data_IF_972311269012
#
_entry.id   IF_972311269012
#
_cell.length_a   1.000
_cell.length_b   1.000
_cell.length_c   1.000
_cell.angle_alpha   90.00
_cell.angle_beta   90.00
_cell.angle_gamma   90.00
#
_symmetry.space_group_name_H-M   'P 1'
#
loop_
_entity.id
_entity.type
_entity.pdbx_description
1 polymer ?
#
# COMPACT_ATOMS: atom_id res chain seq x y z
N UNK A 1 7.34 52.37 -8.83
CA UNK A 1 7.48 51.52 -10.35
C UNK A 1 8.15 50.43 -9.66
N UNK A 2 7.49 48.88 -9.41
CA UNK A 2 8.23 48.03 -8.27
C UNK A 2 7.70 46.68 -9.34
N UNK A 3 8.33 46.21 -10.29
CA UNK A 3 8.41 44.95 -11.17
C UNK A 3 7.94 43.86 -9.90
N UNK A 4 6.78 42.86 -10.82
CA UNK A 4 6.31 41.96 -10.28
C UNK A 4 7.16 40.58 -11.15
N UNK A 5 7.96 40.24 -10.09
CA UNK A 5 8.51 38.66 -10.80
C UNK A 5 7.39 38.18 -10.80
N UNK A 6 7.16 38.15 -12.46
CA UNK A 6 6.13 36.28 -12.22
C UNK A 6 7.02 35.02 -12.32
N UNK A 7 6.77 34.10 -11.69
CA UNK A 7 7.27 32.50 -11.19
C UNK A 7 6.67 32.49 -11.93
N UNK A 8 7.12 31.46 -13.46
CA UNK A 8 6.40 30.86 -14.20
C UNK A 8 6.65 29.36 -13.56
N UNK A 9 5.48 28.79 -13.09
CA UNK A 9 5.37 27.82 -12.59
C UNK A 9 5.36 26.51 -13.80
N UNK A 10 5.74 25.81 -14.61
CA UNK A 10 6.39 25.11 -15.68
C UNK A 10 5.57 23.87 -15.29
N UNK A 11 4.54 23.96 -15.43
CA UNK A 11 3.66 22.54 -15.42
C UNK A 11 4.67 21.64 -16.51
N UNK A 12 5.21 20.50 -15.86
CA UNK A 12 5.80 19.70 -16.23
C UNK A 12 4.86 18.93 -17.23
N UNK A 13 4.71 19.22 -18.36
CA UNK A 13 3.10 18.33 -19.61
C UNK A 13 3.82 17.29 -19.27
N UNK A 14 2.73 16.50 -19.16
CA UNK A 14 2.42 15.00 -19.15
C UNK A 14 3.32 14.26 -20.40
N UNK A 15 4.05 13.27 -19.82
CA UNK A 15 4.68 12.49 -21.41
C UNK A 15 3.56 11.98 -21.91
N UNK A 16 3.18 12.02 -23.38
CA UNK A 16 2.49 11.14 -23.75
C UNK A 16 1.85 9.38 -23.31
N UNK A 17 0.80 9.35 -23.38
CA UNK A 17 0.48 7.79 -22.55
C UNK A 17 1.28 6.72 -23.57
N UNK A 18 2.29 6.17 -23.36
CA UNK A 18 2.79 5.08 -23.85
C UNK A 18 1.91 4.42 -24.22
N UNK A 19 1.92 4.05 -25.93
CA UNK A 19 0.97 3.22 -26.24
C UNK A 19 0.99 2.00 -25.37
N UNK A 20 -0.38 1.36 -25.91
CA UNK A 20 -0.36 -0.25 -24.50
C UNK A 20 0.85 -1.16 -24.98
N UNK A 21 1.13 -2.15 -24.32
CA UNK A 21 2.32 -3.22 -24.73
C UNK A 21 1.14 -3.94 -24.93
N UNK A 22 2.08 -4.92 -25.98
CA UNK A 22 1.63 -6.43 -26.73
C UNK A 22 0.89 -7.37 -25.69
N UNK A 23 1.63 -7.43 -24.34
CA UNK A 23 0.95 -7.83 -23.13
C UNK A 23 -0.31 -7.35 -22.19
N UNK A 24 -0.25 -6.51 -22.53
CA UNK A 24 -1.66 -5.51 -21.94
C UNK A 24 -2.67 -5.86 -22.87
N UNK A 25 -2.50 -6.05 -24.06
CA UNK A 25 -3.60 -6.19 -25.55
C UNK A 25 -3.93 -7.61 -25.11
N UNK A 26 -2.97 -8.37 -25.02
CA UNK A 26 -3.23 -10.15 -24.98
C UNK A 26 -4.20 -10.10 -23.70
N UNK A 27 -3.88 -9.49 -22.65
CA UNK A 27 -4.40 -9.75 -20.84
C UNK A 27 -5.31 -9.12 -21.34
N UNK A 28 -5.76 -8.13 -21.84
CA UNK A 28 -7.19 -7.70 -21.58
C UNK A 28 -8.16 -8.39 -23.08
N UNK A 29 -8.14 -9.02 -24.20
CA UNK A 29 -8.55 -10.28 -24.86
C UNK A 29 -8.90 -10.86 -24.15
N UNK A 30 -7.54 -11.83 -23.48
CA UNK A 30 -7.38 -13.21 -22.84
C UNK A 30 -8.49 -12.78 -21.83
N UNK A 31 -8.67 -11.63 -20.72
CA UNK A 31 -9.92 -11.56 -19.63
C UNK A 31 -11.26 -12.28 -19.91
N UNK A 32 -11.63 -10.72 -21.44
CA UNK A 32 -13.03 -11.21 -22.00
C UNK A 32 -13.01 -12.73 -22.54
N UNK A 33 -12.15 -13.65 -23.07
CA UNK A 33 -12.18 -14.95 -23.48
C UNK A 33 -12.58 -15.99 -22.34
N UNK A 34 -11.89 -15.69 -21.40
CA UNK A 34 -12.04 -16.59 -20.43
C UNK A 34 -13.30 -15.99 -19.50
N UNK A 35 -13.73 -14.85 -19.54
CA UNK A 35 -14.71 -14.78 -18.70
C UNK A 35 -16.15 -15.27 -20.03
N UNK A 36 -16.22 -14.99 -21.19
CA UNK A 36 -17.14 -15.77 -22.08
C UNK A 36 -17.08 -16.92 -21.78
N UNK A 37 -15.95 -17.68 -22.13
CA UNK A 37 -16.00 -19.50 -21.67
C UNK A 37 -16.24 -19.70 -20.58
N UNK A 38 -16.36 -19.23 -19.17
CA UNK A 38 -16.52 -19.66 -18.16
C UNK A 38 -18.50 -18.86 -18.04
N UNK A 39 -19.28 -17.96 -18.61
CA UNK A 39 -20.02 -18.24 -18.84
C UNK A 39 -21.03 -18.94 -19.73
N UNK A 40 -20.38 -19.49 -20.70
CA UNK A 40 -21.02 -20.54 -21.78
C UNK A 40 -20.75 -21.65 -21.03
N UNK A 41 -19.92 -21.92 -20.14
CA UNK A 41 -19.66 -23.51 -18.91
C UNK A 41 -21.38 -23.82 -18.73
N UNK A 42 -21.56 -25.27 -18.46
CA UNK A 42 -23.08 -25.58 -17.86
C UNK A 42 -22.53 -25.02 -16.36
N UNK A 43 -23.55 -24.22 -15.73
CA UNK A 43 -23.41 -24.16 -14.13
C UNK A 43 -23.05 -25.31 -13.17
N UNK A 44 -22.36 -25.42 -12.15
CA UNK A 44 -22.18 -26.67 -11.66
C UNK A 44 -23.62 -27.27 -10.54
N UNK A 45 -23.90 -28.43 -10.29
CA UNK A 45 -24.69 -28.26 -9.50
C UNK A 45 -24.92 -27.58 -7.93
N UNK A 46 -23.74 -27.93 -7.57
CA UNK A 46 -23.36 -27.38 -6.26
C UNK A 46 -23.39 -25.43 -6.18
N UNK A 47 -23.04 -25.12 -7.12
CA UNK A 47 -23.16 -23.52 -7.24
C UNK A 47 -24.68 -22.55 -7.88
N UNK A 48 -25.10 -21.07 -7.15
CA UNK A 48 -25.87 -20.77 -7.82
C UNK A 48 -25.56 -19.95 -9.58
N UNK A 49 -26.72 -19.93 -10.09
CA UNK A 49 -25.93 -19.13 -11.39
C UNK A 49 -25.63 -17.95 -11.09
N UNK A 50 -26.11 -17.05 -10.14
CA UNK A 50 -25.08 -15.60 -9.78
C UNK A 50 -23.49 -16.26 -9.09
N UNK A 51 -23.55 -16.87 -8.30
CA UNK A 51 -21.79 -17.25 -8.14
C UNK A 51 -21.33 -17.95 -9.19
N UNK A 52 -21.63 -18.70 -10.23
CA UNK A 52 -21.09 -19.25 -11.52
C UNK A 52 -20.52 -17.88 -12.14
N UNK A 53 -21.59 -17.00 -12.34
CA UNK A 53 -21.29 -15.71 -13.03
C UNK A 53 -20.32 -14.84 -12.76
N UNK A 54 -20.39 -15.21 -11.18
CA UNK A 54 -18.75 -14.22 -10.41
C UNK A 54 -17.71 -14.36 -10.25
N UNK A 55 -17.92 -15.74 -10.80
CA UNK A 55 -16.27 -16.47 -10.90
C UNK A 55 -16.31 -16.08 -12.06
N UNK A 56 -16.49 -16.19 -12.82
CA UNK A 56 -16.52 -15.20 -14.38
C UNK A 56 -16.07 -14.08 -13.86
N UNK A 57 -16.38 -13.17 -13.30
CA UNK A 57 -16.21 -12.01 -13.18
C UNK A 57 -14.35 -11.68 -11.82
N UNK A 58 -14.51 -13.15 -11.08
CA UNK A 58 -13.31 -13.03 -10.61
C UNK A 58 -12.14 -12.98 -11.12
N UNK A 59 -12.36 -14.45 -12.36
CA UNK A 59 -11.52 -14.58 -13.30
C UNK A 59 -10.78 -13.63 -13.87
N UNK A 60 -11.92 -12.79 -14.82
CA UNK A 60 -11.49 -11.31 -15.91
C UNK A 60 -10.73 -10.64 -14.51
N UNK A 61 -11.23 -10.37 -13.45
CA UNK A 61 -10.86 -9.33 -12.65
C UNK A 61 -9.14 -9.91 -12.16
N UNK A 62 -8.72 -11.04 -12.33
CA UNK A 62 -7.40 -11.86 -11.74
C UNK A 62 -6.14 -11.24 -12.94
N UNK A 63 -6.94 -11.67 -13.91
CA UNK A 63 -6.47 -11.67 -15.66
C UNK A 63 -6.02 -10.52 -15.58
N UNK A 64 -6.82 -8.83 -15.71
CA UNK A 64 -7.03 -7.63 -15.82
C UNK A 64 -5.86 -7.08 -15.03
N UNK A 65 -5.42 -7.50 -13.88
CA UNK A 65 -4.49 -7.60 -12.43
C UNK A 65 -2.82 -7.86 -12.54
N UNK A 66 -3.35 -8.75 -13.00
CA UNK A 66 -2.00 -9.93 -13.35
C UNK A 66 -1.31 -9.20 -14.50
N UNK A 67 -1.99 -9.08 -15.42
CA UNK A 67 -1.69 -8.36 -17.05
C UNK A 67 -1.38 -6.82 -16.92
N UNK A 68 -1.40 -6.07 -16.07
CA UNK A 68 -1.68 -4.74 -15.80
C UNK A 68 -2.88 -4.11 -16.90
N UNK A 69 -3.39 -4.67 -17.89
CA UNK A 69 -4.10 -4.35 -19.27
C UNK A 69 -5.05 -3.25 -19.00
N UNK A 70 -5.06 -2.82 -17.82
CA UNK A 70 -6.28 -1.63 -17.53
C UNK A 70 -5.46 -1.01 -16.54
N UNK A 71 -5.58 0.11 -16.40
CA UNK A 71 -5.33 0.57 -15.34
C UNK A 71 -6.33 0.45 -13.73
N UNK A 72 -6.19 0.79 -12.31
CA UNK A 72 -6.84 0.37 -11.72
C UNK A 72 -7.90 0.39 -11.47
N UNK A 73 -8.27 1.80 -11.82
CA UNK A 73 -9.77 2.58 -11.41
C UNK A 73 -10.53 1.97 -12.65
N UNK A 74 -9.91 2.34 -14.09
CA UNK A 74 -10.79 1.21 -15.17
C UNK A 74 -11.15 -0.09 -15.12
N UNK A 75 -10.30 -0.93 -14.59
CA UNK A 75 -10.17 -2.26 -14.01
C UNK A 75 -11.38 -2.27 -12.86
N UNK A 76 -11.73 -1.53 -12.15
CA UNK A 76 -12.39 -1.66 -10.61
C UNK A 76 -13.82 -1.17 -11.39
N UNK A 77 -13.89 0.14 -12.37
CA UNK A 77 -15.30 0.11 -13.25
C UNK A 77 -15.53 -0.42 -13.85
N UNK A 78 -14.76 -1.59 -14.48
CA UNK A 78 -15.32 -2.68 -15.40
C UNK A 78 -15.77 -4.09 -14.19
N UNK A 79 -15.04 -4.05 -13.52
CA UNK A 79 -15.33 -5.30 -12.89
C UNK A 79 -17.13 -4.57 -11.94
N UNK A 80 -16.97 -3.87 -11.63
CA UNK A 80 -18.18 -3.13 -10.97
C UNK A 80 -19.42 -3.30 -11.62
N UNK A 81 -19.55 -2.99 -13.01
CA UNK A 81 -20.04 -2.66 -14.38
C UNK A 81 -20.92 -4.06 -14.61
N UNK A 82 -19.48 -5.23 -14.96
CA UNK A 82 -19.91 -6.59 -15.09
C UNK A 82 -20.90 -7.10 -13.97
N UNK A 83 -20.39 -7.01 -12.60
CA UNK A 83 -21.09 -7.61 -11.81
C UNK A 83 -22.80 -7.00 -11.40
N UNK A 84 -22.49 -5.61 -11.73
CA UNK A 84 -24.23 -5.03 -11.37
C UNK A 84 -24.98 -5.61 -13.08
N UNK A 85 -24.81 -6.16 -13.55
CA UNK A 85 -25.08 -6.24 -15.01
C UNK A 85 -25.00 -8.30 -15.01
N UNK A 86 -24.01 -8.90 -14.62
CA UNK A 86 -24.41 -10.59 -14.80
C UNK A 86 -24.76 -11.03 -13.46
N UNK A 87 -24.27 -10.31 -12.31
CA UNK A 87 -25.47 -10.64 -11.21
C UNK A 87 -26.75 -10.17 -11.10
N UNK A 88 -27.00 -8.90 -12.19
CA UNK A 88 -28.65 -8.38 -11.70
C UNK A 88 -29.60 -9.25 -12.74
N UNK A 89 -29.00 -9.75 -13.41
CA UNK A 89 -29.64 -10.68 -14.47
C UNK A 89 -29.62 -12.09 -14.37
N UNK A 90 -29.35 -12.51 -12.65
CA UNK A 90 -29.23 -13.59 -12.11
C UNK A 90 -30.64 -13.75 -11.11
N UNK A 91 -30.87 -15.02 -10.75
CA UNK A 91 -31.83 -15.73 -10.16
C UNK A 91 -31.44 -15.15 -8.89
N UNK A 92 -32.83 -14.60 -7.69
CA UNK A 92 -32.80 -13.88 -6.55
C UNK A 92 -32.53 -14.98 -5.92
N UNK A 93 -31.33 -15.25 -4.62
CA UNK A 93 -31.44 -16.30 -3.81
C UNK A 93 -32.65 -16.56 -2.89
N UNK A 94 -32.87 -15.41 -2.51
CA UNK A 94 -34.25 -15.22 -1.83
C UNK A 94 -35.21 -15.32 -2.72
N UNK A 95 -35.57 -15.10 -3.71
CA UNK A 95 -37.17 -15.10 -4.35
C UNK A 95 -36.21 -15.67 -6.37
N UNK A 96 -35.79 -16.78 -5.98
CA UNK A 96 -35.73 -17.63 -7.27
C UNK A 96 -36.33 -17.49 -8.48
N UNK A 97 -37.49 -17.51 -8.04
CA UNK A 97 -38.60 -16.88 -9.58
C UNK A 97 -38.64 -15.43 -9.98
N UNK A 98 -37.35 -14.75 -9.08
CA UNK A 98 -37.15 -13.44 -9.60
C UNK A 98 -36.23 -13.09 -9.55
N UNK A 99 -35.69 -12.27 -10.95
CA UNK A 99 -34.08 -11.47 -10.67
C UNK A 99 -33.70 -10.76 -9.66
N UNK A 100 -32.87 -10.68 -9.45
CA UNK A 100 -31.89 -9.82 -8.57
C UNK A 100 -32.50 -8.52 -8.85
N UNK A 101 -31.79 -8.08 -10.09
CA UNK A 101 -32.41 -6.64 -10.13
C UNK A 101 -30.40 -6.13 -10.39
N UNK A 102 -30.28 -5.57 -11.65
CA UNK A 102 -28.64 -4.52 -11.51
C UNK A 102 -28.56 -3.84 -10.57
N UNK A 103 -29.78 -3.01 -10.42
CA UNK A 103 -29.68 -1.89 -8.74
C UNK A 103 -29.27 -2.91 -7.75
N UNK A 104 -29.98 -3.93 -6.91
CA UNK A 104 -29.41 -4.66 -6.12
C UNK A 104 -27.88 -5.66 -6.05
N UNK A 105 -27.54 -5.71 -7.25
CA UNK A 105 -26.63 -5.86 -7.92
C UNK A 105 -25.24 -4.80 -7.85
N UNK A 106 -25.49 -3.65 -7.97
CA UNK A 106 -24.72 -2.39 -7.86
C UNK A 106 -24.84 -2.58 -6.06
N UNK A 107 -25.58 -2.18 -5.49
CA UNK A 107 -25.74 -1.85 -4.42
C UNK A 107 -24.41 -3.00 -3.74
N UNK A 108 -24.76 -4.27 -3.99
CA UNK A 108 -24.03 -5.41 -3.83
C UNK A 108 -22.32 -4.99 -3.54
N UNK A 109 -22.00 -4.60 -4.83
CA UNK A 109 -20.61 -4.51 -5.10
C UNK A 109 -19.98 -3.28 -4.44
N UNK A 110 -21.25 -2.02 -4.56
CA UNK A 110 -20.95 -1.05 -3.73
C UNK A 110 -20.67 -0.45 -2.29
N UNK A 111 -20.83 -1.78 -1.72
CA UNK A 111 -20.86 -2.12 -0.19
C UNK A 111 -19.29 -2.41 0.08
N UNK A 112 -18.69 -3.04 -0.52
CA UNK A 112 -17.38 -2.90 -0.42
C UNK A 112 -16.17 -1.50 -0.22
N UNK A 113 -17.00 -0.63 -0.69
CA UNK A 113 -16.47 0.65 -0.41
C UNK A 113 -16.88 1.30 0.85
N UNK A 114 -17.64 0.63 1.07
CA UNK A 114 -18.23 1.46 2.68
C UNK A 114 -17.68 0.43 3.85
N UNK A 115 -16.86 -0.45 3.38
CA UNK A 115 -16.11 -1.61 4.63
C UNK A 115 -15.47 -0.83 5.40
N UNK A 116 -15.31 -1.10 6.66
CA UNK A 116 -14.53 -0.31 7.66
C UNK A 116 -12.79 -0.58 7.06
N UNK A 117 -12.12 -1.78 7.07
CA UNK A 117 -11.08 -2.00 6.25
C UNK A 117 -11.31 -1.32 4.94
N UNK A 118 -11.72 -1.24 4.14
CA UNK A 118 -11.91 0.43 2.95
C UNK A 118 -11.02 2.03 3.05
N UNK A 119 -12.18 1.90 4.23
CA UNK A 119 -12.01 3.27 5.12
C UNK A 119 -10.77 3.20 5.53
N UNK A 120 -10.51 2.59 5.75
CA UNK A 120 -8.84 2.79 6.74
C UNK A 120 -7.77 2.41 5.78
N UNK A 121 -8.02 1.56 4.56
CA UNK A 121 -6.77 1.66 3.59
C UNK A 121 -6.91 3.02 2.82
N UNK A 122 -8.18 3.91 2.80
CA UNK A 122 -8.09 5.36 2.32
C UNK A 122 -7.57 6.02 2.91
N UNK A 123 -8.11 6.29 4.29
CA UNK A 123 -7.01 6.62 5.69
C UNK A 123 -5.40 6.59 5.68
N UNK A 124 -5.38 5.61 5.48
CA UNK A 124 -3.86 5.33 5.72
C UNK A 124 -3.07 6.28 4.06
N UNK A 125 -3.36 6.25 3.04
CA UNK A 125 -2.85 7.01 1.93
C UNK A 125 -2.47 8.35 2.66
N UNK A 126 -3.85 8.93 3.32
CA UNK A 126 -3.54 10.15 4.05
C UNK A 126 -2.36 10.41 4.95
N UNK A 127 -2.30 9.29 5.80
CA UNK A 127 -0.87 9.40 7.07
C UNK A 127 0.57 9.04 5.35
N UNK A 128 0.77 8.26 4.85
CA UNK A 128 1.57 8.38 3.93
C UNK A 128 1.94 9.77 3.34
N UNK A 129 0.81 10.64 2.70
CA UNK A 129 1.18 12.09 2.15
C UNK A 129 1.69 12.60 3.28
N UNK A 130 1.36 12.87 4.62
CA UNK A 130 1.82 13.59 5.36
C UNK A 130 2.64 13.54 5.63
N UNK A 131 3.14 12.21 5.69
CA UNK A 131 5.03 11.81 5.52
C UNK A 131 5.92 12.51 4.60
N UNK A 132 5.29 12.26 3.35
CA UNK A 132 6.20 13.09 2.33
C UNK A 132 6.51 14.28 2.51
N UNK A 133 5.32 14.85 3.21
CA UNK A 133 5.31 16.37 2.64
C UNK A 133 5.81 17.05 3.81
N UNK A 134 5.82 16.07 5.25
CA UNK A 134 6.90 17.05 5.99
C UNK A 134 8.35 16.25 5.77
N UNK A 135 8.45 15.58 5.46
CA UNK A 135 9.64 14.72 4.74
C UNK A 135 10.43 13.88 6.73
N UNK A 136 9.24 13.64 7.21
CA UNK A 136 9.90 13.20 8.66
C UNK A 136 10.30 11.62 8.28
N UNK A 137 9.20 10.97 7.00
CA UNK A 137 10.33 9.51 6.77
C UNK A 137 11.49 9.42 6.13
N UNK A 138 12.03 10.46 5.23
CA UNK A 138 13.43 10.91 4.88
C UNK A 138 13.77 11.42 6.58
N UNK A 139 13.90 11.83 7.44
CA UNK A 139 14.07 12.19 8.63
C UNK A 139 15.09 10.69 9.11
N UNK A 140 13.96 9.88 9.44
CA UNK A 140 13.99 8.70 10.30
C UNK A 140 14.85 7.90 9.24
N UNK A 141 14.80 7.70 8.09
CA UNK A 141 16.17 6.90 7.52
C UNK A 141 17.19 7.39 7.09
N UNK A 142 17.29 8.75 7.85
CA UNK A 142 18.73 9.61 7.52
C UNK A 142 19.30 9.16 9.13
N UNK A 143 18.75 9.28 9.63
CA UNK A 143 18.85 9.11 11.20
C UNK A 143 19.80 7.90 11.53
N UNK A 144 18.67 6.97 10.65
CA UNK A 144 19.40 5.65 10.94
C UNK A 144 20.69 5.15 10.39
N UNK A 145 20.44 5.51 8.63
CA UNK A 145 21.64 5.49 8.30
C UNK A 145 23.10 6.04 8.47
N UNK A 146 22.84 6.90 9.10
CA UNK A 146 23.67 7.86 9.69
C UNK A 146 24.32 7.54 10.84
N UNK A 147 23.59 6.25 11.36
CA UNK A 147 24.49 6.24 12.72
C UNK A 147 24.98 4.58 12.86
N UNK A 148 24.99 3.57 11.76
CA UNK A 148 25.25 2.67 11.54
C UNK A 148 26.46 2.46 11.09
N UNK A 149 27.11 3.21 11.25
CA UNK A 149 28.80 3.10 10.25
C UNK A 149 28.85 2.86 9.12
N UNK A 150 30.21 2.64 8.97
CA UNK A 150 30.98 2.68 7.20
C UNK A 150 30.85 0.85 6.89
N UNK A 151 30.84 -0.13 7.47
CA UNK A 151 30.99 -1.50 7.16
C UNK A 151 29.21 -1.81 6.40
N UNK A 152 29.50 -2.25 4.75
CA UNK A 152 28.52 -2.34 3.79
C UNK A 152 27.18 -3.35 4.61
N UNK A 153 27.67 -4.45 5.39
CA UNK A 153 26.59 -5.21 6.00
C UNK A 153 25.68 -4.42 7.32
N UNK A 154 26.39 -3.59 7.84
CA UNK A 154 25.49 -2.68 8.63
C UNK A 154 24.94 -1.68 8.23
N UNK A 155 25.30 -0.95 7.24
CA UNK A 155 24.33 -0.09 6.23
C UNK A 155 23.12 -1.04 5.60
N UNK A 156 23.58 -2.55 5.48
CA UNK A 156 22.44 -2.75 5.25
C UNK A 156 21.28 -3.58 6.18
N UNK A 157 21.83 -3.97 7.05
CA UNK A 157 20.97 -3.70 8.52
C UNK A 157 20.23 -2.09 8.44
N UNK A 158 21.21 -1.48 8.78
CA UNK A 158 20.22 -0.10 8.90
C UNK A 158 19.04 0.34 8.04
N UNK A 159 19.05 -0.18 6.44
CA UNK A 159 18.34 -0.36 5.58
C UNK A 159 17.28 -1.30 6.16
N UNK A 160 17.28 -2.54 6.44
CA UNK A 160 16.45 -3.30 7.21
C UNK A 160 15.28 -2.20 8.20
N UNK A 161 16.12 -1.79 9.32
CA UNK A 161 15.51 -1.28 10.34
C UNK A 161 14.97 -0.09 9.86
N UNK A 162 15.34 0.56 9.06
CA UNK A 162 14.60 2.18 8.43
C UNK A 162 13.05 1.48 8.42
N UNK A 163 13.39 0.28 7.48
CA UNK A 163 11.90 -0.07 6.57
C UNK A 163 11.31 -0.40 7.84
N UNK A 164 11.89 -1.13 8.97
CA UNK A 164 10.77 -1.63 10.28
C UNK A 164 10.19 -0.59 10.61
N UNK A 165 11.07 0.95 11.25
CA UNK A 165 10.38 1.83 11.58
C UNK A 165 9.37 2.46 11.16
N UNK A 166 9.60 2.64 9.51
CA UNK A 166 8.84 3.38 8.44
C UNK A 166 7.82 2.80 8.54
N UNK A 167 7.66 1.36 8.86
CA UNK A 167 6.30 0.34 8.67
C UNK A 167 5.06 0.59 9.36
N UNK A 168 5.76 1.22 10.98
CA UNK A 168 5.03 1.73 11.89
C UNK A 168 4.07 3.18 11.30
N UNK A 169 4.74 3.93 10.59
CA UNK A 169 3.97 5.23 10.53
C UNK A 169 3.29 5.07 8.88
N UNK A 170 4.26 4.63 7.85
CA UNK A 170 4.15 4.77 6.33
C UNK A 170 3.13 3.55 5.91
N UNK A 171 2.07 3.27 6.08
CA UNK A 171 1.23 2.08 5.35
C UNK A 171 1.11 1.97 3.80
N UNK A 172 2.08 2.06 3.20
CA UNK A 172 2.26 1.48 2.15
C UNK A 172 3.68 1.32 2.08
N UNK A 173 4.07 0.46 1.10
CA UNK A 173 5.20 -0.08 0.91
C UNK A 173 6.14 0.21 0.09
N UNK A 174 5.39 0.58 -1.41
CA UNK A 174 6.09 1.63 -2.58
C UNK A 174 6.13 2.75 -1.82
N UNK A 175 5.26 3.72 -0.99
CA UNK A 175 6.17 5.05 -0.21
C UNK A 175 7.23 4.71 0.24
N UNK A 176 7.21 3.57 1.40
CA UNK A 176 8.68 3.88 2.14
C UNK A 176 9.92 2.97 0.87
N UNK A 177 9.65 2.23 0.03
CA UNK A 177 10.96 2.36 -0.75
C UNK A 177 11.04 3.24 -1.67
N UNK A 178 9.99 4.08 -2.31
CA UNK A 178 10.44 5.44 -2.60
C UNK A 178 11.08 6.53 -2.09
N UNK A 179 11.14 6.48 -0.67
CA UNK A 179 11.98 7.14 0.23
C UNK A 179 12.74 6.99 0.74
N UNK A 180 13.03 5.59 0.72
CA UNK A 180 14.61 4.54 0.63
C UNK A 180 15.52 4.66 -0.44
N UNK A 181 14.61 4.55 -1.56
CA UNK A 181 15.49 4.36 -2.83
C UNK A 181 16.38 5.05 -2.91
N UNK A 182 16.07 6.38 -2.96
CA UNK A 182 17.25 8.08 -3.22
C UNK A 182 18.15 7.81 -2.09
N UNK A 183 18.03 7.83 -1.11
CA UNK A 183 19.00 7.69 0.50
C UNK A 183 20.06 6.79 -0.15
N UNK A 184 19.37 5.44 -0.57
CA UNK A 184 20.53 4.60 -0.92
C UNK A 184 21.39 4.79 -2.15
N UNK A 185 20.46 5.36 -3.32
CA UNK A 185 21.47 5.54 -4.61
C UNK A 185 22.17 6.84 -4.31
N UNK A 186 22.38 7.76 -3.20
CA UNK A 186 22.57 8.75 -2.71
C UNK A 186 23.92 8.35 -1.77
N UNK A 187 23.90 7.26 -1.00
CA UNK A 187 25.01 6.87 -0.64
C UNK A 187 25.98 6.48 -1.38
N UNK A 188 24.99 6.02 -2.05
CA UNK A 188 26.40 5.34 -3.35
C UNK A 188 27.30 6.13 -4.29
N UNK A 189 26.44 6.84 -4.62
CA UNK A 189 27.06 7.87 -5.51
C UNK A 189 27.86 8.60 -5.41
N UNK A 190 27.41 9.29 -3.86
CA UNK A 190 28.43 10.40 -2.97
C UNK A 190 29.52 9.26 -2.58
N UNK A 191 30.25 8.18 -2.86
CA UNK A 191 31.07 7.36 -2.39
C UNK A 191 32.15 6.52 -3.65
N UNK A 192 31.83 7.26 -4.76
CA UNK A 192 31.87 7.14 -5.91
C UNK A 192 31.79 5.27 -6.47
N UNK A 193 30.73 4.65 -5.58
CA UNK A 193 30.44 3.85 -5.88
C UNK A 193 29.29 3.73 -7.48
N UNK A 194 29.52 2.61 -8.53
CA UNK A 194 28.90 2.46 -9.82
C UNK A 194 27.12 2.24 -9.29
N UNK A 195 26.47 2.48 -9.92
CA UNK A 195 24.72 2.39 -9.36
C UNK A 195 24.09 1.08 -9.91
N UNK A 196 25.09 0.04 -10.35
CA UNK A 196 25.28 -1.17 -11.06
C UNK A 196 25.89 -1.96 -10.29
N UNK A 197 26.72 -1.85 -9.19
CA UNK A 197 27.48 -2.37 -8.27
C UNK A 197 26.66 -2.99 -7.73
N UNK A 198 27.53 -4.25 -7.17
CA UNK A 198 26.58 -5.05 -6.12
C UNK A 198 26.49 -5.05 -4.72
N UNK A 199 27.08 -3.82 -4.35
CA UNK A 199 26.64 -2.82 -3.42
C UNK A 199 25.53 -2.52 -3.42
N UNK A 200 25.02 -1.92 -4.60
CA UNK A 200 23.96 -1.02 -4.59
C UNK A 200 23.01 -1.97 -5.12
N UNK A 201 22.81 -3.12 -5.69
CA UNK A 201 21.65 -4.39 -5.94
C UNK A 201 21.49 -4.91 -3.93
N UNK A 202 22.72 -5.04 -3.28
CA UNK A 202 22.42 -5.53 -2.02
C UNK A 202 21.07 -4.80 -1.45
N UNK A 203 21.80 -3.10 -1.34
CA UNK A 203 21.15 -2.06 -0.42
C UNK A 203 19.42 -2.79 -0.67
N UNK A 204 19.37 -2.09 -2.83
CA UNK A 204 18.34 -2.00 -2.89
C UNK A 204 17.01 -3.21 -2.62
N UNK A 205 17.71 -4.54 -3.66
CA UNK A 205 17.32 -5.67 -2.73
C UNK A 205 16.49 -6.15 -1.85
N UNK A 206 17.59 -6.14 -1.17
CA UNK A 206 17.19 -6.06 1.06
C UNK A 206 16.26 -5.21 1.22
N UNK A 207 16.23 -3.99 0.88
CA UNK A 207 15.06 -2.69 0.98
C UNK A 207 13.76 -3.80 1.07
N UNK A 208 13.89 -4.34 -0.64
CA UNK A 208 12.63 -4.74 -0.87
C UNK A 208 12.08 -5.83 -0.10
N UNK A 209 13.11 -6.80 -0.10
CA UNK A 209 12.70 -8.08 0.82
C UNK A 209 12.40 -7.41 1.57
N UNK A 210 13.10 -6.77 2.84
CA UNK A 210 12.54 -6.60 4.29
C UNK A 210 11.25 -6.06 4.31
N UNK A 211 11.52 -5.32 3.90
CA UNK A 211 10.11 -4.17 3.62
C UNK A 211 8.81 -5.11 3.33
N UNK A 212 8.58 -6.72 2.49
CA UNK A 212 7.45 -7.09 2.30
C UNK A 212 7.22 -7.79 3.49
N UNK A 213 8.41 -8.57 4.08
CA UNK A 213 8.39 -8.80 5.64
C UNK A 213 7.80 -7.86 7.10
N UNK A 214 8.16 -6.59 6.61
CA UNK A 214 7.40 -6.06 7.65
C UNK A 214 6.11 -5.18 7.32
N UNK A 215 5.82 -5.80 5.95
CA UNK A 215 4.43 -5.85 5.65
C UNK A 215 3.07 -6.50 6.24
N UNK A 216 4.25 -7.65 6.46
CA UNK A 216 3.35 -9.26 7.05
C UNK A 216 2.71 -8.61 8.49
N UNK A 217 4.07 -8.40 8.81
CA UNK A 217 4.42 -8.27 10.20
C UNK A 217 3.22 -7.04 11.11
N UNK A 218 2.96 -5.92 10.62
CA UNK A 218 2.67 -4.79 10.81
C UNK A 218 0.73 -4.59 10.09
N UNK A 219 0.05 -4.95 10.95
CA UNK A 219 -1.36 -4.72 10.57
C UNK A 219 -1.40 -3.65 9.18
N UNK A 220 -1.23 -2.67 9.49
CA UNK A 220 -1.56 -1.18 8.65
C UNK A 220 0.00 -0.83 7.98
N UNK A 221 0.61 -2.04 8.17
CA UNK A 221 1.48 -1.59 7.00
C UNK A 221 1.36 -1.69 5.80
N UNK A 222 0.32 -2.85 5.26
CA UNK A 222 -0.40 -2.99 4.23
C UNK A 222 -1.79 -3.30 3.97
N UNK A 223 -2.42 -2.74 2.48
CA UNK A 223 -3.98 -2.69 2.54
C UNK A 223 -4.14 -4.09 2.49
N UNK A 224 -3.53 -4.94 2.20
CA UNK A 224 -4.00 -6.52 2.03
C UNK A 224 -4.42 -6.89 3.17
N UNK A 225 -3.44 -6.62 4.73
CA UNK A 225 -3.71 -6.93 5.60
C UNK A 225 -4.77 -6.80 6.28
N UNK A 226 -5.81 -5.15 6.33
CA UNK A 226 -6.12 -4.64 6.56
C UNK A 226 -7.43 -5.17 5.72
N UNK A 227 -7.62 -5.67 4.40
CA UNK A 227 -8.56 -6.48 3.53
C UNK A 227 -8.72 -7.83 4.27
N UNK A 228 -7.71 -8.36 4.40
CA UNK A 228 -7.78 -9.63 5.38
C UNK A 228 -8.69 -9.70 6.56
N UNK A 229 -8.48 -8.56 7.38
CA UNK A 229 -8.57 -8.83 9.00
C UNK A 229 -10.30 -8.47 8.55
N UNK A 230 -10.87 -7.39 7.27
CA UNK A 230 -11.94 -6.75 7.35
C UNK A 230 -12.82 -8.44 6.75
N UNK A 231 -12.47 -9.21 5.65
CA UNK A 231 -13.00 -10.23 6.02
C UNK A 231 -13.00 -11.91 7.07
N UNK A 232 -11.97 -11.49 7.72
CA UNK A 232 -12.26 -12.33 9.38
C UNK A 232 -13.56 -11.23 10.21
N UNK A 233 -13.52 -10.25 10.26
CA UNK A 233 -15.11 -9.99 10.41
C UNK A 233 -15.87 -10.03 10.06
N UNK A 234 -16.42 -9.69 8.63
CA UNK A 234 -17.17 -9.92 8.14
C UNK A 234 -17.92 -10.93 7.72
N UNK A 235 -16.61 -12.36 7.55
CA UNK A 235 -17.50 -13.62 7.27
C UNK A 235 -17.18 -14.52 8.11
N UNK A 236 -15.88 -14.51 9.38
CA UNK A 236 -16.24 -15.15 10.37
C UNK A 236 -16.17 -14.90 11.64
N UNK A 237 -16.94 -14.05 11.76
CA UNK A 237 -17.34 -12.83 12.78
C UNK A 237 -16.03 -12.91 13.90
N UNK A 238 -14.87 -12.51 13.34
CA UNK A 238 -13.94 -12.87 14.28
C UNK A 238 -13.06 -11.57 14.05
N UNK A 239 -12.93 -10.49 15.35
CA UNK A 239 -12.11 -8.98 15.46
C UNK A 239 -10.83 -9.72 15.61
N UNK A 240 -10.27 -9.09 14.81
CA UNK A 240 -8.72 -9.23 14.87
C UNK A 240 -7.85 -7.84 15.32
N UNK A 241 -7.83 -7.29 16.71
CA UNK A 241 -7.10 -6.30 17.41
C UNK A 241 -5.69 -5.97 16.54
N UNK A 242 -5.41 -4.90 16.32
CA UNK A 242 -3.61 -4.64 15.77
C UNK A 242 -3.13 -5.35 16.41
N UNK A 243 -2.58 -5.38 17.96
CA UNK A 243 -1.98 -6.00 18.52
C UNK A 243 -1.96 -7.88 18.76
N UNK A 244 -3.56 -8.46 18.40
CA UNK A 244 -3.26 -9.45 18.11
C UNK A 244 -2.49 -9.88 16.50
N UNK A 245 -2.64 -9.37 15.71
CA UNK A 245 -1.98 -9.25 14.30
C UNK A 245 -0.58 -9.22 14.60
N UNK A 246 -0.48 -7.83 15.16
CA UNK A 246 1.45 -7.80 15.54
C UNK A 246 2.03 -9.06 16.35
N UNK A 247 1.15 -10.14 16.82
CA UNK A 247 1.77 -10.92 17.88
C UNK A 247 1.60 -12.10 17.31
N UNK A 248 1.10 -12.29 16.30
CA UNK A 248 0.60 -13.45 15.49
C UNK A 248 1.81 -13.34 14.44
N UNK A 249 2.18 -12.43 13.75
CA UNK A 249 2.72 -12.09 12.49
C UNK A 249 4.06 -11.93 13.23
N UNK A 250 4.46 -11.16 13.79
CA UNK A 250 5.92 -10.78 14.36
C UNK A 250 6.79 -11.76 13.95
N UNK A 251 6.47 -13.27 15.25
CA UNK A 251 7.88 -14.67 15.08
C UNK A 251 8.14 -14.91 13.94
N UNK A 252 6.92 -15.18 12.59
CA UNK A 252 7.01 -15.15 10.95
C UNK A 252 8.46 -14.49 10.71
N UNK A 253 7.75 -13.14 10.41
CA UNK A 253 8.36 -11.96 10.01
C UNK A 253 9.67 -11.54 10.21
N UNK A 254 9.67 -11.56 11.67
CA UNK A 254 11.39 -11.46 11.71
C UNK A 254 12.55 -12.77 11.64
N UNK A 255 11.92 -13.95 11.76
CA UNK A 255 12.60 -15.23 11.21
C UNK A 255 12.93 -14.57 9.64
N UNK A 256 11.84 -14.41 8.66
CA UNK A 256 12.20 -14.05 7.64
C UNK A 256 12.85 -13.35 7.17
N UNK A 257 12.80 -11.82 8.13
CA UNK A 257 14.17 -10.92 7.72
C UNK A 257 15.45 -11.49 7.92
N UNK A 258 15.44 -12.19 9.13
CA UNK A 258 16.44 -12.66 9.45
C UNK A 258 17.34 -13.63 8.73
N UNK A 259 16.35 -14.14 8.12
CA UNK A 259 17.10 -15.57 6.76
C UNK A 259 17.48 -14.54 5.46
N UNK A 260 16.34 -13.75 5.22
CA UNK A 260 16.41 -12.59 3.78
C UNK A 260 17.89 -11.85 4.17
N UNK A 261 18.83 -11.61 5.42
CA UNK A 261 19.50 -11.00 5.68
C UNK A 261 20.85 -11.45 5.16
N UNK A 262 21.29 -12.80 5.98
CA UNK A 262 22.12 -13.91 5.46
C UNK A 262 21.74 -14.43 3.92
N UNK A 263 20.77 -14.49 3.67
CA UNK A 263 20.57 -15.01 2.34
C UNK A 263 20.91 -13.66 1.09
N UNK A 264 20.40 -13.03 1.41
CA UNK A 264 20.93 -11.64 0.54
C UNK A 264 21.90 -11.64 0.43
N UNK A 265 22.85 -11.46 1.16
CA UNK A 265 24.49 -11.03 1.35
C UNK A 265 25.25 -12.44 0.61
N UNK A 266 24.67 -13.40 1.50
CA UNK A 266 25.36 -15.17 0.37
C UNK A 266 25.20 -14.93 -0.96
N UNK A 267 23.90 -14.70 -1.32
CA UNK A 267 24.01 -14.28 -3.50
C UNK A 267 24.34 -13.45 -3.79
N UNK A 268 24.31 -12.30 -3.27
CA UNK A 268 24.84 -10.84 -3.86
C UNK A 268 25.96 -10.29 -2.75
N UNK A 269 26.96 -10.76 -3.18
CA UNK A 269 29.00 -10.80 -2.24
C UNK A 269 28.79 -9.24 -2.51
N UNK A 270 28.81 -8.08 -2.05
CA UNK A 270 29.54 -6.47 -2.30
C UNK A 270 30.71 -7.27 -2.36
N UNK A 271 31.42 -6.16 -2.99
CA UNK A 271 32.76 -6.15 -3.80
C UNK A 271 33.80 -5.35 -2.64
N UNK A 272 33.35 -4.90 -1.83
CA UNK A 272 33.84 -4.72 -0.53
C UNK A 272 33.01 -4.62 0.77
N UNK A 273 33.82 -5.02 1.46
CA UNK A 273 33.38 -5.23 3.04
C UNK A 273 32.63 -3.49 3.94
N UNK A 274 33.66 -2.71 3.20
CA UNK A 274 34.04 -1.14 4.13
C UNK A 274 33.73 -0.34 2.93
N UNK A 275 32.94 1.10 3.39
CA UNK A 275 32.39 2.12 2.36
C UNK A 275 33.77 3.40 3.04
N UNK A 276 34.77 3.26 1.91
CA UNK A 276 35.90 3.90 2.30
C UNK A 276 35.45 5.19 1.94
N UNK A 277 35.75 6.47 2.75
CA UNK A 277 35.20 7.96 3.01
C UNK A 277 33.71 7.76 3.63
N UNK A 278 32.88 6.89 3.96
CA UNK A 278 31.71 6.45 4.36
C UNK A 278 31.70 7.71 5.77
N UNK A 279 32.51 7.15 6.44
CA UNK A 279 32.28 8.13 7.82
C UNK A 279 32.20 9.77 7.06
N UNK A 280 33.00 10.29 6.52
CA UNK A 280 32.63 11.84 6.10
C UNK A 280 31.21 11.96 5.80
N UNK A 281 30.93 11.08 4.43
CA UNK A 281 29.45 10.79 3.91
C UNK A 281 28.34 10.91 4.83
N UNK A 282 28.41 9.98 5.78
CA UNK A 282 27.60 10.09 6.85
C UNK A 282 27.35 11.02 8.02
N UNK A 283 28.51 11.85 8.15
CA UNK A 283 28.66 13.09 8.78
C UNK A 283 27.63 14.47 8.29
N UNK A 284 28.05 14.14 6.55
CA UNK A 284 27.57 15.11 6.04
C UNK A 284 26.09 14.92 6.19
N UNK A 285 25.70 14.03 5.86
CA UNK A 285 24.07 13.52 5.79
C UNK A 285 23.75 13.87 6.99
N UNK A 286 24.24 13.70 8.43
CA UNK A 286 23.64 14.11 9.63
C UNK A 286 23.65 15.28 9.80
N UNK A 287 24.80 16.02 9.34
CA UNK A 287 24.64 17.61 9.43
C UNK A 287 23.32 18.04 8.26
N UNK A 288 22.99 17.67 7.66
CA UNK A 288 21.71 18.06 6.47
C UNK A 288 20.28 17.67 6.97
N UNK A 289 20.70 16.63 7.61
CA UNK A 289 19.09 16.69 8.02
C UNK A 289 18.58 17.90 9.36
N UNK A 290 19.39 18.42 9.68
CA UNK A 290 18.58 20.34 10.54
C UNK A 290 18.11 19.67 11.75
N UNK A 291 17.89 20.99 12.19
CA UNK A 291 16.53 20.88 13.41
C UNK A 291 15.02 20.51 13.33
N UNK A 292 14.85 19.09 13.97
CA UNK A 292 13.06 18.91 13.14
C UNK A 292 12.24 20.56 13.04
N UNK A 293 11.53 20.00 11.60
CA UNK A 293 10.24 21.28 11.59
C UNK A 293 8.93 21.35 12.60
N UNK A 294 8.29 22.59 12.63
CA UNK A 294 7.07 22.06 13.51
C UNK A 294 6.30 21.48 13.33
N UNK A 295 6.07 20.92 11.72
CA UNK A 295 5.22 20.30 11.28
C UNK A 295 5.81 18.54 11.06
N UNK A 296 6.96 18.11 10.75
CA UNK A 296 7.76 16.68 11.50
C UNK A 296 7.04 16.62 13.35
N UNK A 297 7.49 17.92 14.03
CA UNK A 297 6.82 17.42 15.09
C UNK A 297 5.56 17.33 15.50
N UNK A 298 4.78 17.76 15.02
CA UNK A 298 3.56 17.52 15.09
C UNK A 298 2.84 16.47 14.24
N UNK A 299 3.19 15.70 13.20
CA UNK A 299 3.24 14.56 12.47
C UNK A 299 3.55 13.33 13.25
N UNK A 300 4.79 13.59 14.04
CA UNK A 300 5.13 12.51 14.48
C UNK A 300 4.76 12.41 16.34
N UNK A 301 3.65 13.28 16.89
CA UNK A 301 3.25 13.19 17.68
C UNK A 301 2.03 12.72 17.79
N UNK A 302 1.42 12.98 16.59
CA UNK A 302 -0.30 12.38 16.12
C UNK A 302 0.31 11.23 15.81
N UNK A 303 1.12 10.48 15.20
CA UNK A 303 1.70 9.42 14.72
C UNK A 303 2.00 7.85 16.29
N UNK A 304 2.82 8.82 17.00
CA UNK A 304 2.92 8.32 17.96
C UNK A 304 1.24 7.83 18.60
N UNK A 305 0.69 9.14 18.91
CA UNK A 305 -0.64 8.66 19.35
C UNK A 305 -1.46 7.90 19.15
N UNK A 306 -1.29 7.98 17.65
CA UNK A 306 -2.57 6.58 16.56
C UNK A 306 -1.31 5.17 17.29
N UNK A 307 -0.38 5.55 16.92
CA UNK A 307 0.40 3.58 17.28
C UNK A 307 -0.07 3.57 18.75
N UNK A 308 0.07 4.01 19.87
CA UNK A 308 -0.70 3.84 21.09
C UNK A 308 -2.02 3.93 20.58
N UNK A 309 -2.70 4.41 20.63
CA UNK A 309 -4.51 4.00 20.55
C UNK A 309 -3.95 2.67 19.86
N UNK A 310 -3.85 2.37 18.85
CA UNK A 310 -3.80 0.91 17.93
C UNK A 310 -3.53 -0.33 19.00
N UNK A 311 -2.62 -0.04 19.01
CA UNK A 311 -1.94 -1.44 20.08
C UNK A 311 -2.42 -1.33 22.09
N UNK A 312 -3.12 -0.24 21.94
CA UNK A 312 -4.10 -0.67 23.49
C UNK A 312 -5.53 -0.35 23.16
N UNK A 313 -5.67 -0.38 21.82
CA UNK A 313 -7.40 -1.08 21.66
C UNK A 313 -7.81 -2.17 21.93
N UNK A 314 -8.86 -2.81 22.47
CA UNK A 314 -9.75 -3.37 22.87
C UNK A 314 -9.26 -4.10 23.91
N UNK A 315 -8.22 -3.58 24.66
CA UNK A 315 -7.69 -3.55 26.11
C UNK A 315 -7.89 -2.82 27.37
N UNK A 316 -7.22 -1.36 26.35
CA UNK A 316 -7.85 0.08 27.47
C UNK A 316 -8.40 0.91 26.88
N UNK A 317 -9.34 0.58 25.82
CA UNK A 317 -10.83 1.30 25.47
C UNK A 317 -11.23 0.84 24.20
N UNK A 318 -12.05 0.79 24.11
CA UNK A 318 -12.96 -0.10 22.68
C UNK A 318 -12.95 1.04 21.66
N UNK A 319 -12.29 1.82 21.45
CA UNK A 319 -11.99 2.54 19.71
C UNK A 319 -11.16 1.62 18.63
N UNK A 320 -11.95 1.49 17.79
CA UNK A 320 -11.56 0.60 16.66
C UNK A 320 -10.50 1.26 15.95
N UNK A 321 -9.40 0.92 15.37
CA UNK A 321 -8.64 1.32 14.40
C UNK A 321 -8.74 2.35 13.52
N UNK A 322 -9.92 2.23 13.13
CA UNK A 322 -10.56 2.38 11.83
C UNK A 322 -11.23 4.56 11.92
N UNK A 323 -12.08 4.44 12.87
CA UNK A 323 -12.25 5.37 13.66
C UNK A 323 -10.89 6.41 14.41
N UNK A 324 -10.10 5.48 15.17
CA UNK A 324 -8.67 6.18 15.59
C UNK A 324 -8.22 6.84 14.59
N UNK A 325 -7.91 6.37 13.24
CA UNK A 325 -6.87 7.08 11.74
C UNK A 325 -7.69 7.97 11.82
N UNK A 326 -9.31 7.95 11.52
CA UNK A 326 -10.00 9.25 10.93
C UNK A 326 -9.62 10.31 11.73
N UNK A 327 -9.89 9.76 12.83
CA UNK A 327 -9.56 11.19 14.15
C UNK A 327 -8.15 11.95 13.72
N UNK A 328 -6.68 11.23 13.30
CA UNK A 328 -5.45 11.23 13.02
C UNK A 328 -5.65 12.08 11.72
N UNK A 329 -6.17 11.85 10.58
CA UNK A 329 -6.90 12.30 9.66
C UNK A 329 -7.15 13.84 9.81
N UNK A 330 -8.36 13.94 10.52
CA UNK A 330 -9.31 15.11 10.71
C UNK A 330 -8.37 15.96 11.73
N UNK A 331 -7.32 15.65 11.69
CA UNK A 331 -6.23 16.49 13.17
C UNK A 331 -4.55 17.00 12.07
N UNK A 332 -4.99 16.46 10.85
CA UNK A 332 -3.59 16.83 9.99
C UNK A 332 -4.54 18.17 8.86
N UNK A 333 -5.49 18.08 8.63
CA UNK A 333 -6.47 18.71 8.21
C UNK A 333 -6.96 20.50 9.36
N UNK A 334 -6.82 20.07 10.59
CA UNK A 334 -7.72 20.99 11.44
C UNK A 334 -7.14 22.16 11.57
N UNK A 335 -7.41 23.15 11.46
CA UNK A 335 -7.35 24.63 11.01
C UNK A 335 -6.21 25.15 12.14
N UNK A 336 -5.31 25.55 11.69
CA UNK A 336 -3.85 26.03 12.94
C UNK A 336 -2.76 25.19 13.20
N UNK A 337 -3.53 23.88 13.64
CA UNK A 337 -2.58 22.87 14.21
C UNK A 337 -2.32 21.68 13.06
N UNK A 338 -3.29 21.38 12.19
CA UNK A 338 -2.90 21.09 10.99
C UNK A 338 -1.50 20.82 10.32
N UNK A 339 -1.17 19.61 9.59
CA UNK A 339 -0.24 19.64 9.00
C UNK A 339 -0.03 19.86 7.45
N UNK A 340 -1.27 19.59 6.77
CA UNK A 340 -1.62 20.02 5.25
C UNK A 340 -2.94 19.80 5.08
N UNK A 341 -3.35 20.83 3.65
CA UNK A 341 -4.43 21.08 3.33
C UNK A 341 -5.29 20.05 2.61
N UNK A 342 -6.32 20.17 2.24
CA UNK A 342 -6.70 19.20 0.95
C UNK A 342 -6.21 19.38 -0.69
N UNK A 343 -5.95 20.42 -0.65
CA UNK A 343 -5.73 21.06 -2.21
C UNK A 343 -4.12 20.35 -2.78
N UNK A 344 -3.12 19.46 -1.31
CA UNK A 344 -1.62 19.46 -0.92
C UNK A 344 -2.41 18.30 -1.38
N UNK A 345 -3.54 17.81 -0.49
CA UNK A 345 -3.39 16.40 -0.22
C UNK A 345 -4.36 15.32 -1.27
N UNK A 346 -5.20 15.92 -1.90
CA UNK A 346 -5.66 15.21 -3.13
C UNK A 346 -5.30 14.68 -3.93
N UNK A 347 -4.03 15.91 -4.51
CA UNK A 347 -3.16 14.79 -6.13
C UNK A 347 -2.32 14.11 -5.85
N UNK A 348 -2.21 13.95 -4.07
CA UNK A 348 -0.76 12.93 -3.98
C UNK A 348 -1.45 11.33 -3.35
N UNK A 349 -2.67 11.44 -3.55
CA UNK A 349 -3.46 10.45 -2.95
C UNK A 349 -3.44 9.46 -4.27
N UNK A 350 -3.19 8.00 -4.13
CA UNK A 350 -3.38 7.44 -4.87
C UNK A 350 -5.06 6.46 -4.94
N UNK A 351 -5.76 7.60 -5.51
CA UNK A 351 -7.13 7.01 -5.69
C UNK A 351 -7.46 5.59 -6.22
N UNK A 352 -6.43 5.61 -7.85
CA UNK A 352 -6.75 4.55 -8.28
C UNK A 352 -6.67 3.05 -7.73
N UNK A 353 -5.53 2.92 -6.83
CA UNK A 353 -5.77 1.47 -5.36
C UNK A 353 -7.09 2.21 -4.85
N UNK A 354 -7.28 2.81 -3.97
CA UNK A 354 -8.77 3.41 -3.47
C UNK A 354 -9.80 2.51 -4.11
N UNK A 355 -10.00 2.58 -5.34
CA UNK A 355 -11.54 2.71 -5.84
C UNK A 355 -11.09 0.81 -6.40
N UNK A 356 -9.86 0.66 -6.58
CA UNK A 356 -9.51 -0.94 -7.33
C UNK A 356 -9.82 -1.88 -5.52
N UNK A 357 -9.27 -1.41 -4.44
CA UNK A 357 -9.68 -1.78 -3.47
C UNK A 357 -10.93 -2.28 -2.95
N UNK A 358 -12.04 -0.96 -3.33
CA UNK A 358 -13.50 -0.94 -3.27
C UNK A 358 -14.07 -1.92 -3.50
N UNK A 359 -13.43 -2.10 -5.30
CA UNK A 359 -13.93 -3.16 -6.37
C UNK A 359 -13.74 -4.38 -5.78
N UNK A 360 -12.53 -4.44 -5.08
CA UNK A 360 -12.18 -6.11 -5.12
C UNK A 360 -13.14 -6.44 -3.68
N UNK A 361 -13.09 -6.04 -2.51
CA UNK A 361 -13.54 -6.44 -1.44
C UNK A 361 -15.07 -6.40 -1.70
N UNK A 362 -15.74 -5.31 -2.79
CA UNK A 362 -17.11 -5.52 -3.08
C UNK A 362 -17.49 -6.99 -4.05
N UNK A 363 -16.81 -7.02 -4.44
CA UNK A 363 -16.54 -8.97 -5.64
C UNK A 363 -16.59 -9.80 -4.69
N UNK A 364 -15.48 -9.63 -3.51
CA UNK A 364 -15.20 -10.79 -2.36
C UNK A 364 -16.58 -11.10 -1.68
N UNK A 365 -17.28 -9.77 -1.19
CA UNK A 365 -18.43 -9.69 -0.52
C UNK A 365 -19.37 -10.45 -1.54
N UNK A 366 -19.78 -10.18 -2.72
CA UNK A 366 -20.43 -10.53 -3.89
C UNK A 366 -20.62 -12.10 -4.02
N UNK A 367 -19.68 -12.87 -3.54
CA UNK A 367 -18.95 -14.47 -4.32
C UNK A 367 -19.14 -14.75 -3.40
N UNK A 368 -19.66 -14.45 -2.00
CA UNK A 368 -19.63 -15.23 -0.37
C UNK A 368 -21.30 -15.17 -0.45
N UNK A 369 -21.85 -13.85 -0.97
CA UNK A 369 -23.12 -14.09 -1.12
C UNK A 369 -24.02 -14.91 -1.45
N UNK A 370 -23.46 -14.76 -2.90
CA UNK A 370 -23.77 -15.98 -3.73
C UNK A 370 -23.51 -17.15 -4.47
N UNK A 371 -23.31 -17.74 -2.99
CA UNK A 371 -22.46 -19.64 -3.22
C UNK A 371 -24.29 -20.28 -3.68
#
# INVERSE_FOLDING_TARGET
MSTVSSTNTTQQAAAPPKGRTTAQNIGLILAFIVLGVILLLPTPETLSTGGHRMIGVLAFAIILWMTSAVSYPVSATMITALTALLLGFSPNPEAPAKMLGTANALMLIISGFSSPAMILVGAAMFISVAMRKTGLDRRIAMLVLSSVGTKVSRIYLGVIITGLILAFFVPSATARIACLAPIIIGIVENLGIERKSRVAALLMVGAVQADTFWNIMIQTAAAQNLVAVGFMQTQMNTSVSWIDWLTAAAPFSIIMVIIAYFLTQALIKPEFKELVGGDVQLAKMRKEIGPMSTDEKKLLCISIGLLALWATGGKLHSIDTTTTTIIAIALFFFPKIGIMDWKFAQPNIDWGSIVMFGAGIGLGTVLLKTK
#
